data_IF_562764470268
#
_entry.id   IF_562764470268
#
_cell.length_a   1.000
_cell.length_b   1.000
_cell.length_c   1.000
_cell.angle_alpha   90.00
_cell.angle_beta   90.00
_cell.angle_gamma   90.00
#
_symmetry.space_group_name_H-M   'P 1'
#
loop_
_entity.id
_entity.type
_entity.pdbx_description
1 polymer ?
#
# COMPACT_ATOMS: atom_id res chain seq x y z
N UNK A 1 19.35 40.93 45.44
CA UNK A 1 19.43 40.69 44.42
C UNK A 1 19.10 39.44 44.25
N UNK A 2 18.36 38.92 43.88
CA UNK A 2 17.26 39.30 42.44
C UNK A 2 15.73 38.73 42.74
N UNK A 3 14.58 39.70 42.66
CA UNK A 3 13.62 39.01 41.95
C UNK A 3 14.03 38.33 40.37
N UNK A 4 13.44 37.08 40.81
CA UNK A 4 13.49 36.63 39.44
C UNK A 4 12.43 37.26 38.83
N UNK A 5 12.53 38.13 37.98
CA UNK A 5 11.54 39.35 37.08
C UNK A 5 10.78 38.04 36.44
N UNK A 6 9.21 38.37 37.38
CA UNK A 6 8.29 37.62 36.65
C UNK A 6 8.36 38.17 34.95
N UNK A 7 8.26 37.42 34.00
CA UNK A 7 8.47 37.67 32.65
C UNK A 7 7.06 38.08 32.53
N UNK A 8 6.84 39.50 32.37
CA UNK A 8 5.74 40.34 32.34
C UNK A 8 4.75 40.15 31.03
N UNK A 9 4.40 39.42 30.88
CA UNK A 9 3.38 39.01 29.69
C UNK A 9 2.00 39.89 29.79
N UNK A 10 2.70 40.89 28.43
CA UNK A 10 1.56 41.85 28.15
C UNK A 10 0.45 41.14 27.15
N UNK A 11 -0.31 41.16 27.98
CA UNK A 11 -2.23 40.93 27.24
C UNK A 11 -2.98 41.76 26.67
N UNK A 12 -3.01 41.58 25.54
CA UNK A 12 -3.90 42.32 24.56
C UNK A 12 -5.39 41.60 23.98
N UNK A 13 -6.65 41.79 24.46
CA UNK A 13 -8.01 41.33 24.45
C UNK A 13 -8.45 41.65 22.85
N UNK A 14 -8.75 41.03 21.99
CA UNK A 14 -9.43 41.32 20.60
C UNK A 14 -10.35 40.56 20.50
N UNK A 15 -11.40 41.35 20.17
CA UNK A 15 -13.01 40.72 19.91
C UNK A 15 -13.14 40.68 18.39
N UNK A 16 -13.81 39.54 18.09
CA UNK A 16 -14.38 39.29 16.56
C UNK A 16 -15.56 39.25 16.63
N UNK A 17 -16.43 40.22 15.79
CA UNK A 17 -17.55 40.21 16.04
C UNK A 17 -18.14 40.45 14.12
N UNK A 18 -19.02 39.82 13.63
CA UNK A 18 -19.46 39.85 12.52
C UNK A 18 -18.72 40.27 11.40
N UNK A 19 -17.56 39.52 11.25
CA UNK A 19 -15.98 39.87 10.19
C UNK A 19 -15.50 40.73 10.54
N UNK A 20 -15.50 41.80 12.11
CA UNK A 20 -14.65 42.91 12.42
C UNK A 20 -13.72 42.77 13.33
N UNK A 21 -12.79 43.14 13.99
CA UNK A 21 -11.72 42.93 14.83
C UNK A 21 -12.11 44.20 15.70
N UNK A 22 -12.59 44.14 16.58
CA UNK A 22 -13.15 45.63 17.76
C UNK A 22 -11.83 45.55 18.88
N UNK A 23 -11.63 46.54 19.60
CA UNK A 23 -10.41 46.88 20.22
C UNK A 23 -9.15 47.17 20.13
N UNK A 24 -8.85 47.91 19.02
CA UNK A 24 -7.73 48.63 18.93
C UNK A 24 -7.83 49.53 17.18
N UNK A 25 -8.58 50.41 17.02
CA UNK A 25 -7.95 51.34 15.66
C UNK A 25 -6.58 51.89 16.02
N UNK A 26 -5.24 51.45 16.83
CA UNK A 26 -3.99 51.20 16.94
C UNK A 26 -3.72 50.56 17.69
N UNK A 27 -3.20 49.63 17.85
CA UNK A 27 -2.72 48.84 18.97
C UNK A 27 -0.76 49.16 19.16
N UNK A 28 -0.64 49.53 20.63
CA UNK A 28 1.08 50.24 20.66
C UNK A 28 1.20 48.79 21.42
N UNK A 29 2.29 47.83 20.90
CA UNK A 29 2.63 46.51 21.29
C UNK A 29 4.35 47.58 22.19
N UNK A 30 4.13 48.08 23.45
CA UNK A 30 5.62 47.72 24.44
C UNK A 30 6.09 46.23 24.47
N UNK A 31 7.56 46.58 23.99
CA UNK A 31 7.48 45.35 24.14
C UNK A 31 9.38 45.57 24.06
N UNK A 32 10.19 45.16 24.91
CA UNK A 32 11.96 44.63 25.76
C UNK A 32 12.05 43.46 25.15
N UNK A 33 12.94 43.44 24.86
CA UNK A 33 13.92 42.19 23.74
C UNK A 33 13.70 41.33 25.24
N UNK A 34 13.06 41.22 25.88
CA UNK A 34 12.68 39.41 26.91
C UNK A 34 11.63 39.27 27.38
N UNK A 35 10.38 40.69 26.64
CA UNK A 35 8.91 39.82 27.41
C UNK A 35 8.60 39.71 25.73
N UNK A 36 7.10 38.30 26.37
CA UNK A 36 6.71 37.93 25.41
C UNK A 36 5.22 38.37 24.62
N UNK A 37 4.53 38.87 23.96
CA UNK A 37 3.66 39.59 23.98
C UNK A 37 2.38 38.29 23.51
N UNK A 38 1.27 37.91 24.10
CA UNK A 38 -0.12 37.44 24.04
C UNK A 38 -1.30 38.41 23.47
N UNK A 39 -1.73 37.65 22.61
CA UNK A 39 -2.99 38.41 21.75
C UNK A 39 -3.66 37.31 22.58
N UNK A 40 -5.36 37.68 22.92
CA UNK A 40 -6.34 37.00 23.32
C UNK A 40 -7.61 37.28 22.52
N UNK A 41 -8.14 36.49 22.03
CA UNK A 41 -9.40 36.85 21.23
C UNK A 41 -10.37 35.90 21.52
N UNK A 42 -11.60 36.91 21.58
CA UNK A 42 -12.90 36.62 22.16
C UNK A 42 -14.04 36.42 20.68
N UNK A 43 -14.18 35.63 20.43
CA UNK A 43 -14.89 35.00 19.18
C UNK A 43 -16.20 35.08 19.47
N UNK A 44 -17.61 35.76 18.92
CA UNK A 44 -19.02 35.66 18.64
C UNK A 44 -19.21 34.19 18.62
N UNK A 45 -20.56 34.18 18.26
CA UNK A 45 -21.28 32.93 18.14
C UNK A 45 -21.07 32.50 16.47
N UNK A 46 -20.90 33.47 15.84
CA UNK A 46 -20.26 33.07 13.82
C UNK A 46 -18.99 32.67 14.01
N UNK A 47 -18.17 32.91 15.02
CA UNK A 47 -16.92 32.72 14.62
C UNK A 47 -16.60 30.86 15.22
N UNK A 48 -17.59 30.73 16.52
CA UNK A 48 -17.23 29.82 17.63
C UNK A 48 -17.17 28.27 16.70
N UNK A 49 -17.94 28.33 15.70
CA UNK A 49 -18.34 27.22 14.44
C UNK A 49 -17.26 26.48 14.17
N UNK A 50 -16.13 27.19 13.76
CA UNK A 50 -14.73 26.79 12.62
C UNK A 50 -14.17 25.89 13.70
N UNK A 51 -13.85 24.90 13.35
CA UNK A 51 -12.47 23.98 14.29
C UNK A 51 -11.72 24.39 14.53
N UNK A 52 -10.56 25.27 13.06
CA UNK A 52 -9.50 25.09 13.02
C UNK A 52 -9.56 27.15 12.72
N UNK A 53 -8.61 27.94 13.81
CA UNK A 53 -8.58 29.29 13.87
C UNK A 53 -6.94 29.87 13.44
N UNK A 54 -6.89 30.58 12.63
CA UNK A 54 -5.31 31.09 12.48
C UNK A 54 -5.50 32.98 12.43
N UNK A 55 -4.43 33.38 13.06
CA UNK A 55 -4.41 34.98 13.28
C UNK A 55 -2.74 34.77 11.83
N UNK A 56 -2.84 36.10 11.23
CA UNK A 56 -2.63 36.63 9.65
C UNK A 56 -1.78 37.31 10.42
N UNK A 57 -0.81 37.71 10.03
CA UNK A 57 0.23 39.08 10.19
C UNK A 57 1.14 39.16 8.80
N UNK A 58 0.48 40.06 8.30
CA UNK A 58 1.07 40.74 6.93
C UNK A 58 1.91 41.74 7.30
N UNK A 59 3.41 41.97 6.81
CA UNK A 59 4.17 42.79 7.11
C UNK A 59 4.10 44.03 5.86
N UNK A 60 4.63 44.82 6.17
CA UNK A 60 4.84 46.08 4.68
C UNK A 60 5.17 45.62 3.64
N UNK A 61 6.70 44.63 3.61
CA UNK A 61 6.88 44.13 2.77
C UNK A 61 6.66 42.90 1.88
N UNK A 62 4.85 42.34 2.43
CA UNK A 62 4.42 41.69 2.01
C UNK A 62 4.59 39.79 2.61
N UNK A 63 5.19 39.96 3.74
CA UNK A 63 5.98 38.55 3.95
C UNK A 63 4.69 38.21 5.10
N UNK A 64 4.15 36.83 5.00
CA UNK A 64 3.40 36.23 6.16
C UNK A 64 3.29 35.54 7.02
N UNK A 65 3.24 35.73 8.41
CA UNK A 65 3.36 34.93 9.33
C UNK A 65 2.01 34.10 10.17
N UNK A 66 1.72 33.32 9.74
CA UNK A 66 0.27 32.61 10.49
C UNK A 66 0.70 31.85 11.08
N UNK A 67 -0.06 32.34 12.21
CA UNK A 67 0.29 31.38 13.55
C UNK A 67 -1.24 30.79 13.97
N UNK A 68 -1.47 29.54 14.35
CA UNK A 68 -2.93 29.45 14.92
C UNK A 68 -3.29 30.07 16.40
N UNK A 69 -4.53 29.99 16.25
CA UNK A 69 -5.14 30.84 17.79
C UNK A 69 -5.25 29.27 18.55
N UNK A 70 -4.67 28.89 19.45
CA UNK A 70 -4.57 28.03 20.36
C UNK A 70 -5.20 28.63 21.57
N UNK A 71 -6.75 28.01 22.05
CA UNK A 71 -7.03 28.05 23.96
C UNK A 71 -7.48 29.72 23.59
N UNK A 72 -7.59 30.26 22.11
CA UNK A 72 -8.08 31.61 21.95
C UNK A 72 -7.39 32.05 21.80
N UNK A 73 -5.57 31.87 22.24
CA UNK A 73 -4.45 32.97 22.02
C UNK A 73 -3.37 33.15 21.21
N UNK A 74 -2.60 33.90 21.01
CA UNK A 74 -1.34 33.65 20.15
C UNK A 74 -0.33 34.60 21.20
N UNK A 75 0.91 33.90 21.30
CA UNK A 75 2.22 34.48 21.35
C UNK A 75 3.08 34.70 20.05
N UNK A 76 3.08 35.59 20.44
CA UNK A 76 3.93 36.52 18.93
C UNK A 76 5.26 36.48 19.34
N UNK A 77 6.43 35.73 18.44
CA UNK A 77 7.70 35.87 18.61
C UNK A 77 8.18 37.04 18.33
N UNK A 78 9.25 37.52 18.47
CA UNK A 78 10.02 39.12 18.89
C UNK A 78 10.63 39.34 17.29
N UNK A 79 11.01 38.12 16.81
CA UNK A 79 11.57 38.23 15.72
C UNK A 79 10.17 38.76 14.34
N UNK A 80 9.20 38.48 15.14
CA UNK A 80 7.83 38.85 14.12
C UNK A 80 7.88 40.58 14.03
N UNK A 81 7.77 40.95 15.49
CA UNK A 81 7.55 42.07 15.93
C UNK A 81 9.27 43.12 15.72
N UNK A 82 9.83 42.72 15.37
CA UNK A 82 11.41 43.68 15.10
C UNK A 82 11.07 43.87 13.49
N UNK A 83 10.14 42.68 13.04
CA UNK A 83 10.81 43.08 10.60
C UNK A 83 9.76 44.41 10.23
N UNK A 84 9.23 44.79 11.00
CA UNK A 84 8.45 45.90 10.50
C UNK A 84 7.79 47.01 11.67
N UNK A 85 7.90 48.42 11.71
CA UNK A 85 7.19 48.92 12.57
C UNK A 85 5.47 49.12 12.65
N UNK A 86 4.74 48.48 11.33
CA UNK A 86 3.22 48.63 11.03
C UNK A 86 3.56 47.08 10.30
N UNK A 87 2.28 46.22 10.68
CA UNK A 87 1.53 44.97 9.84
C UNK A 87 0.43 45.04 10.06
N UNK A 88 -0.26 44.13 9.12
CA UNK A 88 -2.19 44.38 9.22
C UNK A 88 -2.08 42.54 9.96
N UNK A 89 -2.76 43.03 10.72
CA UNK A 89 -3.44 41.73 11.53
C UNK A 89 -4.86 40.62 10.45
N UNK A 90 -5.02 39.89 10.53
CA UNK A 90 -6.26 39.51 10.09
C UNK A 90 -6.61 38.17 10.71
N UNK A 91 -7.96 37.56 10.97
CA UNK A 91 -8.37 36.58 11.28
C UNK A 91 -9.32 35.58 10.29
N UNK A 92 -8.66 34.69 10.38
CA UNK A 92 -9.60 33.41 9.40
C UNK A 92 -9.81 31.91 10.19
N UNK A 93 -11.07 31.99 9.88
CA UNK A 93 -11.60 30.42 10.57
C UNK A 93 -12.21 29.42 8.78
N UNK A 94 -11.53 27.97 9.24
CA UNK A 94 -12.02 26.97 8.52
C UNK A 94 -12.01 25.94 9.28
N UNK A 95 -13.05 25.30 8.32
CA UNK A 95 -14.10 24.24 8.64
C UNK A 95 -14.02 22.67 7.81
N UNK A 96 -12.73 23.02 7.09
CA UNK A 96 -12.36 22.05 5.60
C UNK A 96 -13.36 22.17 4.61
N UNK A 97 -14.33 23.06 4.42
CA UNK A 97 -15.38 23.37 3.07
C UNK A 97 -15.52 25.10 3.31
N UNK A 98 -15.83 25.91 4.01
CA UNK A 98 -15.91 26.90 4.15
C UNK A 98 -14.35 27.81 4.94
N UNK A 99 -14.32 28.94 4.19
CA UNK A 99 -13.68 29.98 4.84
C UNK A 99 -14.34 30.95 5.62
N UNK A 100 -13.97 31.77 6.92
CA UNK A 100 -14.47 33.26 7.02
C UNK A 100 -12.98 33.64 7.05
N UNK A 101 -13.23 35.11 6.72
CA UNK A 101 -12.20 35.98 7.07
C UNK A 101 -12.80 37.46 7.60
N UNK A 102 -12.55 37.60 8.97
CA UNK A 102 -12.19 38.94 9.59
C UNK A 102 -11.46 40.16 9.00
N UNK A 103 -12.23 41.09 9.20
CA UNK A 103 -11.59 42.37 8.67
C UNK A 103 -9.83 42.85 8.78
N UNK A 104 -9.16 43.32 8.07
CA UNK A 104 -7.47 44.05 8.56
C UNK A 104 -7.57 45.32 9.06
N UNK A 105 -6.49 44.72 10.10
CA UNK A 105 -6.50 46.19 11.21
C UNK A 105 -5.02 46.09 11.19
N UNK A 106 -4.66 47.29 11.06
CA UNK A 106 -2.68 47.61 11.26
C UNK A 106 -2.85 47.56 12.62
N UNK A 107 -1.58 46.93 13.36
CA UNK A 107 -1.11 46.61 14.41
C UNK A 107 0.56 47.89 14.86
N UNK A 108 0.75 49.17 15.05
CA UNK A 108 1.61 49.02 15.18
C UNK A 108 2.78 49.16 16.56
N UNK A 109 4.03 48.73 16.51
CA UNK A 109 5.09 48.01 17.59
C UNK A 109 5.40 49.56 18.12
N UNK A 110 5.71 49.90 19.18
CA UNK A 110 6.24 50.77 19.51
C UNK A 110 7.11 50.54 20.79
N UNK A 111 8.40 50.55 20.67
CA UNK A 111 9.65 50.10 21.50
C UNK A 111 9.36 51.22 22.86
N UNK A 112 9.44 50.27 23.92
CA UNK A 112 9.68 51.17 25.01
C UNK A 112 10.96 51.56 25.16
N UNK A 113 11.92 52.02 24.53
CA UNK A 113 13.26 53.06 24.78
C UNK A 113 13.18 53.89 23.85
N UNK A 114 11.80 54.49 23.04
CA UNK A 114 11.83 55.59 23.02
C UNK A 114 12.18 56.87 24.12
N UNK A 115 13.34 58.13 23.64
CA UNK A 115 13.88 58.73 24.53
C UNK A 115 12.74 59.97 24.94
N UNK A 116 13.29 60.56 25.91
CA UNK A 116 12.11 60.93 27.00
C UNK A 116 11.74 62.63 26.30
N UNK A 117 11.97 62.72 24.99
CA UNK A 117 12.32 64.02 24.13
C UNK A 117 10.94 64.45 23.31
N UNK A 118 9.80 62.92 23.92
CA UNK A 118 8.58 63.13 23.19
C UNK A 118 7.18 64.02 24.70
N UNK A 119 7.74 64.31 25.83
CA UNK A 119 7.80 65.06 26.67
C UNK A 119 7.09 66.60 26.08
N UNK A 120 6.00 66.58 25.29
CA UNK A 120 5.68 68.01 25.34
C UNK A 120 5.44 68.80 26.38
N UNK A 121 6.06 70.06 26.57
CA UNK A 121 6.21 71.09 27.96
C UNK A 121 4.54 71.57 28.31
N UNK A 122 4.31 72.02 30.02
CA UNK A 122 4.45 73.28 30.02
C UNK A 122 4.25 72.65 31.78
N UNK A 123 5.35 73.66 32.46
CA UNK A 123 5.24 73.26 34.13
C UNK A 123 3.67 75.05 34.67
N UNK A 124 3.17 74.80 35.39
CA UNK A 124 2.90 75.93 36.25
C UNK A 124 2.93 75.48 37.60
N UNK A 125 4.26 76.13 38.34
CA UNK A 125 4.24 76.25 39.70
C UNK A 125 4.18 75.16 40.92
N UNK A 126 4.64 75.41 41.94
CA UNK A 126 5.79 76.35 42.28
C UNK A 126 7.12 75.85 43.68
N UNK A 127 7.83 76.86 43.80
CA UNK A 127 7.66 77.03 45.21
C UNK A 127 9.24 76.73 45.85
N UNK A 128 10.61 77.38 45.90
CA UNK A 128 11.37 77.38 46.50
C UNK A 128 12.46 76.11 47.32
N UNK A 129 13.94 76.29 46.25
CA UNK A 129 15.07 77.05 47.32
C UNK A 129 14.97 76.13 48.87
N UNK A 130 16.07 76.00 48.70
CA UNK A 130 17.50 75.96 50.09
C UNK A 130 18.58 75.03 50.40
N UNK A 131 19.38 75.46 49.63
CA UNK A 131 21.30 74.98 50.27
C UNK A 131 21.05 74.13 50.88
N UNK A 132 22.54 73.18 51.11
CA UNK A 132 23.95 73.67 50.49
C UNK A 132 24.93 73.20 51.45
N UNK A 133 25.99 72.77 51.19
CA UNK A 133 27.20 71.84 51.28
C UNK A 133 27.52 71.83 52.51
N UNK A 134 28.02 70.31 52.98
CA UNK A 134 29.69 70.33 53.13
C UNK A 134 30.19 68.99 53.86
N UNK A 135 30.94 67.97 53.55
CA UNK A 135 31.70 66.75 54.20
C UNK A 135 31.94 65.91 53.26
N UNK A 136 32.10 66.08 51.87
CA UNK A 136 32.92 64.91 50.94
C UNK A 136 33.47 63.67 51.58
N UNK A 137 34.59 64.19 52.04
CA UNK A 137 35.61 63.03 52.27
C UNK A 137 35.48 62.08 53.51
N UNK A 138 34.64 62.01 54.46
CA UNK A 138 34.28 61.12 54.96
C UNK A 138 33.26 59.90 54.53
N UNK A 139 32.23 60.27 53.68
CA UNK A 139 31.33 59.27 52.90
C UNK A 139 32.54 58.53 52.30
N UNK A 140 33.24 58.99 51.72
CA UNK A 140 34.05 57.56 50.48
C UNK A 140 34.86 56.60 51.57
N UNK A 141 35.68 56.54 52.30
CA UNK A 141 36.02 55.63 53.28
C UNK A 141 35.03 54.10 53.94
N UNK A 142 33.88 55.17 54.27
CA UNK A 142 32.69 54.06 54.62
C UNK A 142 32.09 53.21 53.43
N UNK A 143 32.24 54.11 52.31
CA UNK A 143 31.70 53.23 51.18
C UNK A 143 32.58 52.49 50.47
N UNK A 144 33.97 52.34 50.63
CA UNK A 144 34.77 51.75 50.16
C UNK A 144 34.82 50.13 50.95
N UNK A 145 35.19 49.72 52.42
CA UNK A 145 34.63 49.30 53.02
C UNK A 145 33.33 48.02 52.55
N UNK A 146 32.61 49.21 52.94
CA UNK A 146 31.10 48.47 51.84
C UNK A 146 31.35 47.91 50.74
N UNK A 147 31.57 48.41 49.87
CA UNK A 147 32.05 48.11 48.60
C UNK A 147 32.27 46.57 48.75
N UNK A 148 33.74 46.41 49.42
CA UNK A 148 34.59 45.48 49.67
C UNK A 148 34.06 44.25 50.45
N UNK A 149 33.27 44.58 51.20
CA UNK A 149 32.46 44.02 52.14
C UNK A 149 31.05 42.86 51.26
N UNK A 150 30.44 43.72 50.70
CA UNK A 150 29.97 43.39 49.49
C UNK A 150 30.09 42.37 48.69
N UNK A 151 31.70 42.68 48.03
CA UNK A 151 32.26 41.84 47.25
C UNK A 151 32.39 40.14 47.35
N UNK A 152 32.97 40.65 49.11
CA UNK A 152 33.17 38.86 49.38
C UNK A 152 31.93 38.05 49.44
N UNK A 153 30.60 38.84 50.02
CA UNK A 153 29.50 38.50 49.97
C UNK A 153 29.15 37.72 48.93
N UNK A 154 28.84 38.25 47.79
CA UNK A 154 28.70 38.36 46.26
C UNK A 154 29.71 36.94 45.79
N UNK A 155 30.97 36.86 45.96
CA UNK A 155 31.92 36.32 45.43
C UNK A 155 31.11 34.51 46.66
N UNK A 156 30.87 34.41 47.73
CA UNK A 156 30.32 33.61 48.07
C UNK A 156 29.43 33.11 47.93
N UNK A 157 28.59 33.78 47.44
CA UNK A 157 27.08 33.45 46.89
C UNK A 157 27.08 32.86 45.87
N UNK A 158 28.10 33.36 44.72
CA UNK A 158 28.55 32.74 43.57
C UNK A 158 28.73 31.18 43.68
N UNK A 159 29.88 31.35 44.23
CA UNK A 159 30.44 29.29 44.75
C UNK A 159 28.53 28.77 44.75
N UNK A 160 28.39 29.18 46.04
CA UNK A 160 26.92 28.38 46.44
C UNK A 160 25.90 28.46 45.66
N UNK A 161 25.41 29.00 44.65
CA UNK A 161 24.75 28.66 43.73
C UNK A 161 25.28 28.12 42.62
N UNK A 162 26.90 27.88 42.37
CA UNK A 162 27.32 26.64 41.43
C UNK A 162 27.31 25.77 41.93
N UNK A 163 27.34 25.29 43.26
CA UNK A 163 27.34 24.12 43.48
C UNK A 163 25.87 23.22 43.25
N UNK A 164 24.36 24.63 43.91
CA UNK A 164 23.17 24.33 43.34
C UNK A 164 22.90 24.19 41.83
N UNK A 165 23.65 24.73 40.88
CA UNK A 165 23.32 24.49 39.42
C UNK A 165 23.96 22.61 39.16
N UNK A 166 25.20 22.70 39.54
CA UNK A 166 25.91 21.42 39.74
C UNK A 166 25.10 20.53 40.03
N UNK A 167 24.08 20.02 41.37
CA UNK A 167 23.63 19.44 41.56
C UNK A 167 22.67 19.07 41.27
N UNK A 168 22.06 20.07 40.45
CA UNK A 168 20.81 20.08 39.94
C UNK A 168 20.73 19.73 38.60
N UNK A 169 21.94 19.73 37.67
CA UNK A 169 22.13 19.11 36.18
C UNK A 169 22.28 17.77 36.50
N UNK A 170 23.24 17.27 37.37
CA UNK A 170 23.31 15.64 37.77
C UNK A 170 21.88 15.15 37.77
N UNK A 171 21.02 15.74 38.69
CA UNK A 171 19.84 14.78 38.68
C UNK A 171 19.32 15.31 37.38
N UNK A 172 19.38 16.37 36.61
CA UNK A 172 18.39 16.06 35.12
C UNK A 172 19.03 15.08 34.44
N UNK A 173 20.25 14.98 34.15
CA UNK A 173 21.49 14.19 33.71
C UNK A 173 20.52 12.51 33.84
N UNK A 174 20.22 12.75 34.98
CA UNK A 174 20.14 10.76 35.71
C UNK A 174 18.20 10.47 35.48
N UNK A 175 17.75 11.87 35.09
CA UNK A 175 16.47 11.64 34.57
C UNK A 175 16.56 10.85 33.39
N UNK A 176 17.13 11.86 32.65
CA UNK A 176 17.13 11.61 31.32
C UNK A 176 17.33 10.07 31.11
N UNK A 177 18.43 9.73 31.36
CA UNK A 177 19.24 8.29 30.94
C UNK A 177 17.62 7.08 31.37
N UNK A 178 17.35 7.73 32.53
CA UNK A 178 16.40 6.75 33.09
C UNK A 178 14.94 6.43 31.75
N UNK A 179 14.82 7.95 31.87
CA UNK A 179 13.48 7.81 30.64
C UNK A 179 14.26 7.43 28.98
N UNK A 180 15.21 7.40 28.86
CA UNK A 180 15.76 7.10 27.49
C UNK A 180 16.14 5.38 27.69
N UNK A 181 16.36 4.66 28.79
CA UNK A 181 16.50 3.56 28.90
C UNK A 181 14.55 2.72 28.86
N UNK A 182 13.64 3.55 29.44
CA UNK A 182 12.01 3.15 30.02
C UNK A 182 11.75 3.66 27.78
N UNK A 183 12.08 4.55 27.52
CA UNK A 183 11.44 4.64 25.51
C UNK A 183 12.23 3.35 25.12
N UNK A 184 13.75 2.88 25.14
CA UNK A 184 13.97 1.93 24.27
C UNK A 184 13.78 0.67 25.21
N UNK A 185 13.06 0.13 26.28
CA UNK A 185 11.91 -1.00 26.44
C UNK A 185 10.89 -1.02 25.60
N UNK A 186 9.96 0.25 26.01
CA UNK A 186 9.36 0.38 25.09
C UNK A 186 9.34 -0.04 23.36
N UNK A 187 10.06 0.81 22.91
CA UNK A 187 10.39 -0.03 21.49
C UNK A 187 10.78 -1.21 21.55
N UNK A 188 10.87 -2.03 22.01
CA UNK A 188 11.35 -3.41 21.81
C UNK A 188 10.39 -4.22 22.55
N UNK A 189 9.33 -4.20 23.36
CA UNK A 189 8.52 -4.52 23.82
C UNK A 189 7.16 -4.82 22.29
N UNK A 190 7.12 -2.96 21.50
CA UNK A 190 6.33 -3.12 20.95
C UNK A 190 6.93 -3.82 19.22
N UNK A 191 8.00 -4.06 19.18
CA UNK A 191 8.81 -4.19 17.86
C UNK A 191 7.98 -5.73 17.37
N UNK A 192 7.69 -6.25 18.05
CA UNK A 192 6.57 -7.32 17.22
C UNK A 192 5.20 -7.03 16.59
N UNK A 193 4.64 -6.25 17.70
CA UNK A 193 3.50 -5.49 17.15
C UNK A 193 3.42 -4.50 16.07
N UNK A 194 4.28 -3.93 15.60
CA UNK A 194 4.71 -3.07 14.61
C UNK A 194 5.02 -4.15 13.47
N UNK A 195 6.24 -4.72 13.46
CA UNK A 195 6.09 -5.92 12.68
C UNK A 195 5.34 -6.54 12.00
N UNK A 196 4.30 -6.96 13.12
CA UNK A 196 3.10 -7.66 12.73
C UNK A 196 2.06 -6.95 12.17
N UNK A 197 1.88 -5.91 12.44
CA UNK A 197 1.15 -4.41 11.80
C UNK A 197 1.41 -4.61 10.28
N UNK A 198 2.84 -4.21 10.20
CA UNK A 198 3.80 -4.19 8.77
C UNK A 198 3.29 -5.05 7.68
N UNK A 199 3.33 -6.28 8.15
CA UNK A 199 2.98 -7.27 7.39
C UNK A 199 1.47 -7.26 6.84
N UNK A 200 0.62 -7.11 7.82
CA UNK A 200 -0.69 -7.05 7.54
C UNK A 200 -1.30 -5.66 6.84
N UNK A 201 -0.52 -4.51 6.74
CA UNK A 201 -0.15 -3.41 5.59
C UNK A 201 0.00 -3.93 4.16
N UNK A 202 0.92 -4.77 4.18
CA UNK A 202 1.87 -4.85 2.80
C UNK A 202 0.65 -5.89 1.94
N UNK A 203 0.11 -6.90 2.66
CA UNK A 203 -1.34 -7.74 2.77
C UNK A 203 -2.55 -7.15 1.57
N UNK A 204 -2.77 -6.11 2.91
CA UNK A 204 -3.71 -5.07 2.30
C UNK A 204 -3.41 -4.62 0.95
N UNK A 205 -1.65 -3.90 1.38
CA UNK A 205 -1.46 -2.97 -0.39
C UNK A 205 -1.51 -3.90 -1.93
N UNK A 206 -0.96 -4.71 -1.06
CA UNK A 206 -1.17 -6.39 -2.71
C UNK A 206 -2.53 -6.58 -2.88
N UNK A 207 -3.38 -6.80 -2.77
CA UNK A 207 -5.01 -6.86 -2.14
C UNK A 207 -5.60 -5.21 -2.99
N UNK A 208 -5.24 -4.13 -2.63
CA UNK A 208 -5.40 -3.11 -2.95
C UNK A 208 -4.96 -3.14 -4.67
N UNK A 209 -3.62 -2.91 -5.14
CA UNK A 209 -3.17 -3.32 -5.93
C UNK A 209 -4.34 -4.39 -7.00
N UNK A 210 -4.12 -5.34 -6.75
CA UNK A 210 -5.04 -6.50 -7.06
C UNK A 210 -6.27 -6.14 -7.85
N UNK A 211 -7.03 -5.41 -6.73
CA UNK A 211 -8.23 -4.50 -7.41
C UNK A 211 -8.23 -3.28 -7.85
N UNK A 212 -6.89 -2.68 -7.96
CA UNK A 212 -6.94 -1.57 -8.68
C UNK A 212 -6.58 -1.98 -10.82
N UNK A 213 -5.68 -2.93 -10.71
CA UNK A 213 -5.84 -3.42 -11.80
C UNK A 213 -7.20 -4.16 -12.50
N UNK A 214 -7.79 -4.65 -11.49
CA UNK A 214 -9.13 -5.18 -11.75
C UNK A 214 -10.53 -3.85 -12.24
N UNK A 215 -10.31 -2.57 -11.74
CA UNK A 215 -10.74 -1.69 -12.13
C UNK A 215 -10.35 -1.13 -13.42
N UNK A 216 -8.98 -0.70 -13.77
CA UNK A 216 -8.67 -0.38 -14.68
C UNK A 216 -8.61 -1.40 -16.09
N UNK A 217 -8.83 -2.04 -16.01
CA UNK A 217 -9.42 -3.45 -16.65
C UNK A 217 -11.26 -3.53 -17.46
N UNK A 218 -11.93 -2.79 -16.15
CA UNK A 218 -13.37 -2.31 -16.39
C UNK A 218 -13.61 -1.39 -17.40
N UNK A 219 -12.79 -0.42 -17.38
CA UNK A 219 -12.67 0.48 -18.53
C UNK A 219 -12.44 0.15 -19.97
N UNK A 220 -11.52 -0.64 -20.14
CA UNK A 220 -11.21 -1.56 -21.00
C UNK A 220 -12.82 -2.36 -21.71
N UNK A 221 -13.26 -3.28 -20.83
CA UNK A 221 -14.77 -3.56 -21.43
C UNK A 221 -15.58 -2.78 -21.38
N UNK A 222 -15.80 -1.73 -20.87
CA UNK A 222 -16.89 -0.35 -21.68
C UNK A 222 -16.48 0.13 -22.60
N UNK A 223 -15.04 0.38 -22.96
CA UNK A 223 -14.74 0.55 -24.46
C UNK A 223 -15.05 -0.58 -25.50
N UNK A 224 -14.66 -1.64 -24.87
CA UNK A 224 -15.12 -2.72 -26.43
C UNK A 224 -17.04 -2.74 -26.38
N UNK A 225 -17.74 -2.21 -24.85
CA UNK A 225 -19.00 -2.30 -25.37
C UNK A 225 -19.69 -1.13 -26.02
N UNK A 226 -19.17 -0.16 -26.49
CA UNK A 226 -19.45 0.85 -27.42
C UNK A 226 -19.45 0.49 -28.40
N UNK A 227 -19.07 -0.56 -29.13
CA UNK A 227 -19.35 -0.78 -30.55
C UNK A 227 -19.61 -1.81 -30.73
N UNK A 228 -20.71 -2.97 -29.82
CA UNK A 228 -21.46 -3.82 -29.79
C UNK A 228 -23.07 -3.03 -30.02
N UNK A 229 -23.53 -3.71 -30.75
CA UNK A 229 -24.81 -3.52 -31.23
C UNK A 229 -25.86 -4.24 -29.62
N UNK A 230 -26.97 -3.72 -28.62
CA UNK A 230 -27.52 -4.99 -27.82
C UNK A 230 -28.40 -5.83 -28.77
N UNK A 231 -27.42 -7.05 -28.93
CA UNK A 231 -28.42 -8.32 -29.35
C UNK A 231 -29.11 -8.74 -28.27
N UNK A 232 -30.47 -9.08 -28.32
CA UNK A 232 -31.11 -10.01 -27.40
C UNK A 232 -30.73 -11.29 -26.92
N UNK A 233 -29.63 -12.02 -27.73
CA UNK A 233 -29.11 -13.19 -27.37
C UNK A 233 -27.33 -12.58 -27.08
N UNK A 234 -26.68 -12.93 -26.02
CA UNK A 234 -25.28 -13.21 -25.78
C UNK A 234 -24.76 -11.49 -25.59
N UNK A 235 -23.87 -11.79 -24.22
CA UNK A 235 -23.35 -10.71 -23.54
C UNK A 235 -22.15 -10.64 -24.67
N UNK A 236 -21.05 -10.18 -25.24
CA UNK A 236 -20.28 -9.98 -25.43
C UNK A 236 -20.10 -10.76 -26.96
N UNK A 237 -20.95 -10.59 -27.81
CA UNK A 237 -21.09 -11.20 -29.30
C UNK A 237 -21.13 -9.81 -30.42
N UNK A 238 -20.71 -10.59 -31.58
CA UNK A 238 -21.49 -9.28 -32.81
C UNK A 238 -20.27 -7.93 -33.12
N UNK A 239 -19.06 -8.18 -32.37
CA UNK A 239 -17.91 -7.33 -32.31
C UNK A 239 -17.18 -7.82 -33.73
N UNK A 240 -16.12 -6.95 -33.95
CA UNK A 240 -14.76 -7.12 -35.17
C UNK A 240 -13.55 -7.25 -34.94
N UNK A 241 -13.65 -6.68 -33.57
CA UNK A 241 -12.40 -5.87 -33.30
C UNK A 241 -11.95 -7.79 -32.15
N UNK A 242 -10.29 -7.78 -31.61
CA UNK A 242 -10.21 -8.27 -30.85
C UNK A 242 -10.61 -7.48 -29.43
N UNK A 243 -10.89 -7.93 -28.45
CA UNK A 243 -11.10 -7.97 -26.92
C UNK A 243 -11.12 -8.84 -26.02
N UNK A 244 -10.44 -7.85 -24.81
CA UNK A 244 -10.24 -8.50 -23.48
C UNK A 244 -10.82 -8.70 -22.46
N UNK A 245 -11.58 -9.58 -21.28
CA UNK A 245 -12.32 -10.10 -20.04
C UNK A 245 -11.25 -10.55 -19.12
N UNK A 246 -9.93 -10.38 -18.55
CA UNK A 246 -9.33 -10.98 -18.08
C UNK A 246 -9.93 -11.18 -16.56
N UNK A 247 -10.94 -10.59 -16.31
CA UNK A 247 -11.36 -10.60 -14.82
C UNK A 247 -13.00 -10.64 -14.77
N UNK A 248 -13.61 -10.87 -15.85
CA UNK A 248 -15.22 -11.19 -15.81
C UNK A 248 -15.73 -11.89 -15.05
N UNK A 249 -16.70 -11.51 -13.97
CA UNK A 249 -16.86 -11.82 -12.91
C UNK A 249 -18.33 -12.18 -13.38
N UNK A 250 -18.53 -13.66 -13.55
CA UNK A 250 -19.87 -14.79 -13.86
C UNK A 250 -20.69 -14.97 -12.89
N UNK A 251 -20.53 -14.39 -11.37
CA UNK A 251 -20.86 -15.10 -10.18
C UNK A 251 -22.70 -15.03 -10.51
N UNK A 252 -22.75 -14.03 -10.93
CA UNK A 252 -24.41 -13.48 -11.00
C UNK A 252 -25.20 -13.68 -12.28
N UNK A 253 -24.54 -14.26 -13.47
CA UNK A 253 -24.74 -14.83 -15.09
C UNK A 253 -25.80 -15.81 -14.87
N UNK A 254 -27.55 -15.89 -15.25
CA UNK A 254 -28.45 -16.81 -14.62
C UNK A 254 -27.82 -17.80 -15.63
N UNK A 255 -26.95 -17.68 -17.12
CA UNK A 255 -26.76 -18.88 -18.00
C UNK A 255 -25.36 -18.32 -18.47
N UNK A 256 -23.96 -19.32 -18.97
CA UNK A 256 -23.15 -19.45 -18.76
C UNK A 256 -23.09 -20.49 -20.10
N UNK A 257 -22.76 -20.17 -21.53
CA UNK A 257 -23.00 -20.95 -22.49
C UNK A 257 -22.07 -20.76 -23.68
N UNK A 258 -21.56 -21.63 -24.40
CA UNK A 258 -20.27 -20.97 -25.80
C UNK A 258 -21.05 -20.02 -26.50
N UNK A 259 -22.50 -19.68 -26.93
CA UNK A 259 -22.42 -18.63 -27.33
C UNK A 259 -22.39 -17.14 -26.86
N UNK A 260 -21.61 -16.72 -25.11
CA UNK A 260 -21.72 -15.54 -24.80
C UNK A 260 -19.98 -14.92 -25.26
N UNK A 261 -19.41 -15.60 -26.17
CA UNK A 261 -18.14 -15.17 -26.49
C UNK A 261 -18.18 -15.29 -27.88
N UNK A 262 -17.72 -14.16 -28.66
CA UNK A 262 -17.35 -14.48 -30.17
C UNK A 262 -16.24 -14.77 -30.13
N UNK A 263 -15.64 -15.19 -31.68
CA UNK A 263 -14.57 -15.18 -31.80
C UNK A 263 -13.40 -14.20 -31.59
N UNK A 264 -13.63 -13.39 -31.38
CA UNK A 264 -12.92 -11.96 -31.45
C UNK A 264 -12.32 -11.72 -29.68
N UNK A 265 -12.68 -12.34 -28.71
CA UNK A 265 -12.20 -12.65 -27.17
C UNK A 265 -10.94 -13.02 -27.74
N UNK A 266 -9.54 -12.12 -26.79
CA UNK A 266 -8.28 -12.75 -26.79
C UNK A 266 -7.79 -13.04 -25.67
N UNK A 267 -8.61 -12.49 -24.19
CA UNK A 267 -8.11 -13.00 -22.91
C UNK A 267 -9.21 -13.16 -22.35
N UNK A 268 -9.29 -13.97 -21.82
CA UNK A 268 -10.53 -14.04 -20.32
C UNK A 268 -9.96 -14.93 -19.49
N UNK A 269 -10.97 -13.99 -18.52
CA UNK A 269 -10.80 -14.77 -16.71
C UNK A 269 -12.54 -14.94 -16.42
N UNK A 270 -12.63 -16.18 -15.73
CA UNK A 270 -14.40 -16.33 -15.54
C UNK A 270 -14.12 -16.65 -14.34
N UNK A 271 -15.53 -16.51 -13.04
CA UNK A 271 -15.61 -16.87 -12.17
C UNK A 271 -16.89 -18.20 -12.08
N UNK A 272 -16.19 -19.70 -12.28
CA UNK A 272 -17.35 -20.32 -12.26
C UNK A 272 -18.17 -21.07 -11.46
N UNK A 273 -18.50 -20.00 -10.00
CA UNK A 273 -18.85 -20.51 -9.19
C UNK A 273 -20.26 -21.20 -9.19
N UNK A 274 -21.12 -20.67 -10.16
CA UNK A 274 -22.24 -20.81 -10.51
C UNK A 274 -22.24 -22.05 -12.23
N UNK A 275 -21.17 -22.19 -12.43
CA UNK A 275 -21.12 -23.05 -13.63
C UNK A 275 -21.06 -24.58 -13.24
N UNK A 276 -21.65 -25.73 -13.84
CA UNK A 276 -21.68 -26.97 -14.15
C UNK A 276 -20.81 -27.48 -14.98
N UNK A 277 -20.91 -27.08 -16.25
CA UNK A 277 -19.78 -27.50 -17.34
C UNK A 277 -19.07 -26.71 -17.94
N UNK A 278 -17.99 -26.64 -18.67
CA UNK A 278 -17.37 -25.52 -19.63
C UNK A 278 -17.71 -26.40 -20.64
N UNK A 279 -18.27 -27.21 -21.14
CA UNK A 279 -18.69 -27.92 -22.45
C UNK A 279 -18.57 -27.14 -23.92
N UNK A 280 -18.06 -27.15 -24.85
CA UNK A 280 -17.30 -26.05 -26.04
C UNK A 280 -17.49 -25.05 -25.41
N UNK A 281 -17.22 -24.20 -24.90
CA UNK A 281 -17.46 -22.97 -23.91
C UNK A 281 -16.54 -21.94 -24.81
N UNK A 282 -15.49 -22.41 -25.15
CA UNK A 282 -14.32 -21.67 -26.43
C UNK A 282 -13.69 -22.80 -27.16
N UNK A 283 -14.86 -23.51 -27.79
CA UNK A 283 -14.33 -24.27 -28.72
C UNK A 283 -14.10 -22.83 -30.01
N UNK A 284 -13.06 -23.20 -30.96
CA UNK A 284 -13.12 -22.39 -32.24
C UNK A 284 -12.89 -20.77 -32.33
N UNK A 285 -12.15 -20.67 -30.86
CA UNK A 285 -12.28 -19.50 -30.62
C UNK A 285 -10.86 -18.92 -31.31
N UNK A 286 -10.73 -18.10 -32.32
CA UNK A 286 -9.50 -18.20 -33.20
C UNK A 286 -8.40 -16.84 -32.90
N UNK A 287 -9.11 -15.97 -32.05
CA UNK A 287 -8.23 -14.90 -31.27
C UNK A 287 -8.15 -15.75 -30.01
N UNK A 288 -8.19 -15.91 -29.35
CA UNK A 288 -8.19 -16.87 -28.03
C UNK A 288 -6.78 -16.75 -27.64
N UNK A 289 -6.24 -16.14 -27.10
CA UNK A 289 -4.41 -16.51 -26.16
C UNK A 289 -4.82 -16.80 -24.70
N UNK A 290 -5.33 -16.48 -24.05
CA UNK A 290 -4.80 -16.70 -21.87
C UNK A 290 -6.71 -17.20 -21.90
N UNK A 291 -6.59 -17.77 -20.94
CA UNK A 291 -7.75 -18.28 -20.31
C UNK A 291 -7.08 -18.42 -18.68
N UNK A 292 -8.17 -17.76 -17.72
CA UNK A 292 -8.10 -18.14 -16.37
C UNK A 292 -9.48 -18.78 -15.58
N UNK A 293 -9.90 -19.54 -15.55
CA UNK A 293 -11.06 -19.85 -14.77
C UNK A 293 -10.40 -20.31 -13.50
N UNK A 294 -11.51 -19.23 -12.57
CA UNK A 294 -11.42 -19.31 -10.87
C UNK A 294 -13.02 -20.25 -10.67
N UNK A 295 -12.92 -21.04 -9.24
CA UNK A 295 -13.74 -21.46 -8.88
C UNK A 295 -14.20 -22.49 -9.37
N UNK A 296 -13.64 -23.28 -10.37
CA UNK A 296 -13.89 -24.66 -11.44
C UNK A 296 -14.44 -25.79 -11.07
N UNK A 297 -14.18 -25.84 -9.10
CA UNK A 297 -14.48 -27.21 -7.83
C UNK A 297 -15.96 -27.82 -8.46
N UNK A 298 -16.95 -27.31 -8.72
CA UNK A 298 -18.19 -27.64 -9.34
C UNK A 298 -18.54 -28.22 -11.07
N UNK A 299 -17.47 -28.01 -11.54
CA UNK A 299 -17.66 -28.27 -12.69
C UNK A 299 -17.66 -30.01 -13.46
N UNK A 300 -18.97 -30.35 -13.51
CA UNK A 300 -18.45 -31.98 -14.45
C UNK A 300 -18.00 -32.46 -15.24
N UNK A 301 -17.83 -31.28 -16.28
CA UNK A 301 -17.07 -31.79 -17.82
C UNK A 301 -16.59 -30.33 -18.36
N UNK A 302 -15.58 -30.41 -18.74
CA UNK A 302 -15.02 -30.11 -19.88
C UNK A 302 -14.86 -30.21 -21.82
N UNK A 303 -15.92 -31.28 -22.25
CA UNK A 303 -15.76 -31.55 -23.26
C UNK A 303 -15.81 -30.77 -24.38
N UNK A 304 -14.53 -31.03 -25.42
CA UNK A 304 -14.19 -29.72 -26.24
C UNK A 304 -13.99 -28.28 -26.04
N UNK A 305 -13.77 -27.77 -24.56
CA UNK A 305 -14.19 -26.41 -23.59
C UNK A 305 -12.67 -25.76 -24.75
N UNK A 306 -12.19 -26.22 -25.02
CA UNK A 306 -11.33 -24.98 -25.87
C UNK A 306 -10.17 -25.37 -27.07
N UNK A 307 -11.31 -26.69 -27.84
CA UNK A 307 -10.95 -27.55 -28.83
C UNK A 307 -11.16 -26.63 -30.30
N UNK A 308 -9.51 -26.55 -30.85
CA UNK A 308 -8.94 -25.75 -32.31
C UNK A 308 -9.16 -24.14 -31.91
N UNK A 309 -8.81 -23.78 -30.46
CA UNK A 309 -8.57 -22.82 -30.50
C UNK A 309 -7.11 -22.63 -30.74
N UNK A 310 -6.88 -22.44 -32.04
CA UNK A 310 -5.55 -22.11 -32.50
C UNK A 310 -4.81 -21.24 -32.42
N UNK A 311 -4.46 -20.24 -31.58
CA UNK A 311 -4.28 -19.07 -31.09
C UNK A 311 -3.82 -19.36 -29.17
N UNK A 312 -4.55 -20.28 -28.60
CA UNK A 312 -4.35 -20.07 -27.43
C UNK A 312 -3.48 -20.55 -26.88
N UNK A 313 -2.49 -19.79 -25.99
CA UNK A 313 -1.31 -20.32 -25.65
C UNK A 313 -1.37 -20.70 -23.96
N UNK A 314 -2.27 -20.00 -23.38
CA UNK A 314 -2.06 -20.24 -21.80
C UNK A 314 -3.57 -20.54 -21.25
N UNK A 315 -3.89 -21.51 -20.69
CA UNK A 315 -5.14 -22.28 -20.00
C UNK A 315 -4.46 -22.71 -18.62
N UNK A 316 -5.53 -21.34 -17.12
CA UNK A 316 -5.38 -21.77 -15.67
C UNK A 316 -6.86 -22.52 -15.51
N UNK A 317 -6.82 -23.83 -14.89
CA UNK A 317 -7.73 -23.92 -13.96
C UNK A 317 -7.76 -24.09 -12.83
N UNK A 318 -8.56 -23.94 -12.15
CA UNK A 318 -8.73 -24.89 -10.59
C UNK A 318 -8.17 -25.97 -10.20
N UNK A 319 -9.29 -25.73 -9.12
CA UNK A 319 -9.22 -27.69 -8.80
C UNK A 319 -10.94 -28.39 -9.39
N UNK A 320 -10.51 -29.29 -9.96
CA UNK A 320 -11.69 -30.42 -10.97
C UNK A 320 -11.97 -31.27 -9.82
N UNK A 321 -12.38 -31.30 -8.66
CA UNK A 321 -12.73 -31.93 -8.06
C UNK A 321 -14.13 -32.68 -8.07
N UNK A 322 -14.86 -32.23 -9.24
CA UNK A 322 -16.30 -32.99 -9.99
C UNK A 322 -16.18 -33.42 -11.21
N UNK A 323 -15.29 -33.18 -11.58
CA UNK A 323 -15.09 -33.18 -13.12
C UNK A 323 -15.29 -34.27 -13.49
N UNK A 324 -15.47 -35.12 -14.07
CA UNK A 324 -15.93 -36.52 -14.96
C UNK A 324 -15.22 -36.69 -16.15
N UNK A 325 -15.29 -35.64 -16.84
CA UNK A 325 -14.88 -36.19 -18.30
C UNK A 325 -13.99 -34.50 -18.88
N UNK A 326 -12.67 -34.83 -19.76
CA UNK A 326 -11.93 -33.77 -20.27
C UNK A 326 -11.78 -33.82 -21.74
N UNK A 327 -12.79 -34.68 -21.95
CA UNK A 327 -12.54 -35.44 -24.16
C UNK A 327 -12.20 -34.22 -24.61
N UNK A 328 -11.62 -34.53 -25.22
CA UNK A 328 -11.09 -33.45 -26.20
C UNK A 328 -10.89 -32.01 -25.88
N UNK A 329 -10.67 -31.75 -23.89
CA UNK A 329 -10.89 -30.22 -23.66
C UNK A 329 -10.00 -29.46 -24.74
N UNK A 330 -8.55 -29.48 -24.93
CA UNK A 330 -7.64 -29.09 -25.41
C UNK A 330 -7.14 -29.14 -27.32
N UNK A 331 -8.30 -29.97 -27.71
CA UNK A 331 -7.93 -30.99 -29.27
C UNK A 331 -7.58 -30.26 -30.31
N UNK A 332 -6.87 -30.02 -30.65
CA UNK A 332 -6.19 -29.14 -32.08
C UNK A 332 -5.52 -27.80 -31.94
N UNK A 333 -5.74 -27.77 -30.08
CA UNK A 333 -4.71 -26.04 -30.05
C UNK A 333 -3.33 -26.22 -29.77
N UNK A 334 -2.99 -25.88 -31.55
CA UNK A 334 -2.00 -26.11 -31.94
C UNK A 334 -0.74 -25.05 -31.30
N UNK A 335 -1.19 -23.94 -30.98
CA UNK A 335 -0.15 -22.78 -30.03
C UNK A 335 -0.11 -23.27 -28.18
N UNK A 336 -1.01 -23.96 -27.84
CA UNK A 336 -1.21 -24.01 -26.72
C UNK A 336 0.86 -24.36 -26.39
N UNK A 337 1.08 -23.71 -25.16
CA UNK A 337 2.11 -23.69 -24.36
C UNK A 337 1.93 -24.28 -23.12
N UNK A 338 1.13 -24.18 -22.36
CA UNK A 338 1.26 -23.87 -20.78
C UNK A 338 -0.64 -24.12 -20.32
N UNK A 339 -0.52 -25.23 -19.54
CA UNK A 339 -1.66 -26.11 -18.99
C UNK A 339 -1.87 -26.13 -17.21
N UNK A 340 -2.10 -25.13 -17.15
CA UNK A 340 -1.88 -25.28 -14.99
C UNK A 340 -3.08 -25.59 -14.57
N UNK A 341 -3.78 -26.64 -13.92
CA UNK A 341 -4.82 -27.21 -13.32
C UNK A 341 -4.39 -27.75 -11.73
N UNK A 342 -5.60 -27.28 -11.27
CA UNK A 342 -6.13 -28.06 -9.71
C UNK A 342 -5.93 -29.47 -9.54
N UNK A 343 -6.09 -29.27 -8.42
CA UNK A 343 -6.40 -31.11 -7.84
C UNK A 343 -7.67 -31.66 -8.38
N UNK A 344 -7.21 -33.25 -8.80
CA UNK A 344 -8.59 -33.38 -9.87
C UNK A 344 -8.18 -35.09 -9.28
N UNK A 345 -8.87 -35.88 -9.65
CA UNK A 345 -9.07 -37.30 -9.34
C UNK A 345 -10.35 -38.35 -9.59
N UNK A 346 -11.01 -37.81 -10.12
CA UNK A 346 -12.20 -38.51 -10.53
C UNK A 346 -12.67 -38.07 -12.32
N UNK A 347 -11.81 -37.78 -13.04
CA UNK A 347 -11.80 -37.71 -14.40
C UNK A 347 -12.11 -39.16 -14.39
N UNK A 348 -12.58 -39.86 -15.24
CA UNK A 348 -12.92 -40.71 -16.08
C UNK A 348 -12.15 -41.04 -17.52
N UNK A 349 -12.48 -39.98 -18.07
CA UNK A 349 -12.65 -39.82 -19.74
C UNK A 349 -11.95 -38.71 -19.61
N UNK A 350 -10.30 -38.75 -20.71
CA UNK A 350 -9.49 -38.34 -21.27
C UNK A 350 -9.02 -38.36 -22.55
N UNK A 351 -10.01 -38.73 -23.23
CA UNK A 351 -10.04 -39.30 -24.77
C UNK A 351 -9.40 -37.85 -25.21
N UNK A 352 -8.31 -37.90 -25.74
CA UNK A 352 -7.72 -37.13 -26.89
C UNK A 352 -7.41 -35.64 -26.54
N UNK A 353 -7.19 -35.61 -24.66
CA UNK A 353 -7.64 -34.23 -24.29
C UNK A 353 -6.54 -33.26 -24.55
N UNK A 354 -5.38 -33.41 -24.93
CA UNK A 354 -4.26 -32.97 -25.36
C UNK A 354 -3.49 -32.75 -26.89
N UNK A 355 -4.80 -34.19 -27.89
CA UNK A 355 -4.51 -34.44 -29.13
C UNK A 355 -3.71 -32.83 -30.07
N UNK A 356 -2.70 -33.39 -30.73
CA UNK A 356 -2.56 -32.17 -31.75
C UNK A 356 -2.18 -30.66 -30.75
N UNK A 357 -1.81 -30.52 -29.26
CA UNK A 357 -1.75 -29.38 -28.84
C UNK A 357 0.07 -29.20 -29.10
N UNK A 358 0.60 -29.53 -30.03
CA UNK A 358 1.96 -29.33 -30.95
C UNK A 358 2.89 -28.39 -29.98
N UNK A 359 2.41 -27.60 -29.59
CA UNK A 359 3.48 -26.64 -28.77
C UNK A 359 3.08 -26.42 -27.25
N UNK A 360 2.63 -27.66 -26.80
CA UNK A 360 2.26 -27.50 -25.21
C UNK A 360 3.46 -28.17 -24.49
N UNK A 361 4.53 -27.10 -23.85
CA UNK A 361 5.53 -27.18 -23.18
C UNK A 361 5.15 -27.95 -21.58
N UNK A 362 4.67 -27.56 -20.98
CA UNK A 362 4.44 -27.60 -19.86
C UNK A 362 2.39 -27.68 -19.33
N UNK A 363 2.70 -28.90 -18.33
CA UNK A 363 1.25 -29.15 -18.08
C UNK A 363 1.60 -29.49 -16.21
N UNK A 364 1.27 -27.61 -15.45
CA UNK A 364 1.48 -28.01 -14.37
C UNK A 364 0.62 -28.30 -13.34
N UNK A 365 1.29 -29.00 -12.55
CA UNK A 365 -0.37 -29.94 -11.22
C UNK A 365 -0.04 -31.14 -11.89
N UNK A 366 -0.46 -32.19 -10.13
CA UNK A 366 -0.42 -33.63 -10.82
C UNK A 366 -1.30 -34.28 -11.28
N UNK A 367 -1.44 -34.82 -12.62
CA UNK A 367 -2.20 -35.44 -13.04
C UNK A 367 -2.64 -36.83 -12.29
N UNK A 368 -4.13 -37.05 -11.94
CA UNK A 368 -4.49 -38.18 -11.10
C UNK A 368 -5.63 -38.88 -11.96
N UNK A 369 -5.02 -40.22 -12.88
CA UNK A 369 -5.53 -40.95 -13.57
C UNK A 369 -6.65 -41.97 -12.60
N UNK A 370 -6.25 -42.24 -11.67
CA UNK A 370 -6.89 -43.49 -10.90
C UNK A 370 -8.27 -43.82 -10.78
N UNK A 371 -8.87 -42.43 -11.52
CA UNK A 371 -10.51 -43.16 -11.86
C UNK A 371 -10.65 -43.06 -13.69
N UNK A 372 -8.89 -42.72 -14.19
CA UNK A 372 -9.28 -43.09 -15.70
C UNK A 372 -9.61 -44.57 -16.19
N UNK A 373 -11.09 -44.48 -17.15
CA UNK A 373 -11.14 -45.58 -17.98
C UNK A 373 -10.77 -45.39 -19.74
N UNK A 374 -10.73 -43.98 -20.09
CA UNK A 374 -9.73 -43.88 -21.33
C UNK A 374 -9.07 -42.78 -21.01
N UNK A 375 -8.02 -42.97 -21.91
CA UNK A 375 -6.78 -42.14 -22.01
C UNK A 375 -6.03 -42.36 -23.18
N UNK A 376 -7.27 -42.76 -24.36
CA UNK A 376 -6.85 -43.14 -25.92
C UNK A 376 -6.32 -41.50 -26.83
N UNK A 377 -5.15 -41.79 -27.51
CA UNK A 377 -5.21 -40.41 -27.57
C UNK A 377 -4.07 -39.51 -26.80
N UNK A 378 -4.61 -39.18 -25.54
CA UNK A 378 -4.23 -38.06 -24.35
C UNK A 378 -3.13 -37.00 -24.79
N UNK A 379 -1.80 -37.25 -25.29
CA UNK A 379 -1.02 -36.84 -25.69
C UNK A 379 -0.43 -37.05 -27.11
N UNK A 380 -1.18 -37.61 -27.70
CA UNK A 380 -1.16 -37.93 -29.34
C UNK A 380 -0.51 -36.36 -29.88
N UNK A 381 0.46 -36.61 -30.84
CA UNK A 381 1.02 -35.01 -31.38
C UNK A 381 1.91 -34.25 -30.41
N UNK A 382 1.52 -34.47 -29.07
CA UNK A 382 1.84 -33.47 -28.26
C UNK A 382 3.74 -33.51 -28.28
N UNK A 383 4.15 -33.17 -29.07
CA UNK A 383 5.81 -32.93 -29.63
C UNK A 383 6.45 -32.03 -29.11
N UNK A 384 6.20 -31.20 -28.01
CA UNK A 384 7.13 -30.21 -27.76
C UNK A 384 6.66 -30.75 -25.70
N UNK A 385 6.14 -31.36 -25.75
CA UNK A 385 6.02 -31.85 -24.22
C UNK A 385 6.56 -31.96 -23.59
N UNK A 386 7.22 -30.97 -22.34
CA UNK A 386 8.42 -31.31 -21.53
C UNK A 386 8.19 -31.49 -20.30
N UNK A 387 6.96 -30.88 -19.43
CA UNK A 387 6.82 -31.28 -18.05
C UNK A 387 5.43 -31.61 -17.85
N UNK A 388 5.43 -32.58 -17.52
CA UNK A 388 4.08 -33.43 -16.94
C UNK A 388 4.40 -34.54 -15.66
N UNK A 389 3.91 -34.09 -14.82
CA UNK A 389 3.60 -34.98 -13.52
C UNK A 389 2.49 -36.13 -13.45
N UNK A 390 2.77 -36.85 -13.01
CA UNK A 390 1.06 -37.79 -11.98
C UNK A 390 1.51 -38.22 -10.93
N UNK A 391 0.56 -38.22 -10.20
CA UNK A 391 0.22 -38.38 -8.96
C UNK A 391 0.59 -40.27 -8.76
N UNK A 392 1.69 -40.69 -7.76
CA UNK A 392 1.69 -41.72 -7.45
C UNK A 392 0.72 -42.81 -7.84
N UNK A 393 1.53 -43.76 -8.65
CA UNK A 393 0.61 -45.13 -8.07
C UNK A 393 -0.94 -44.92 -8.99
N UNK A 394 -1.33 -43.72 -9.67
CA UNK A 394 -2.81 -43.44 -10.63
C UNK A 394 -3.02 -43.97 -11.97
N UNK A 395 -1.41 -44.27 -12.51
CA UNK A 395 -1.36 -44.71 -14.03
C UNK A 395 -2.09 -46.18 -13.92
N UNK A 396 -3.78 -46.47 -14.42
CA UNK A 396 -4.47 -48.36 -14.22
C UNK A 396 -4.07 -48.48 -15.54
N UNK A 397 -4.22 -48.07 -16.65
CA UNK A 397 -4.70 -48.52 -18.19
C UNK A 397 -3.64 -47.79 -18.70
N UNK A 398 -3.29 -48.53 -20.51
CA UNK A 398 -2.28 -48.17 -21.14
C UNK A 398 -2.08 -47.34 -21.47
N UNK A 399 -0.93 -46.42 -21.47
CA UNK A 399 -0.54 -45.05 -21.75
C UNK A 399 0.41 -44.50 -22.78
N UNK A 400 0.19 -43.90 -23.63
CA UNK A 400 1.30 -43.40 -25.28
C UNK A 400 1.82 -42.04 -25.11
N UNK A 401 2.97 -41.68 -24.65
CA UNK A 401 3.75 -40.55 -24.57
C UNK A 401 4.59 -40.74 -26.03
N UNK A 402 4.63 -41.63 -26.96
CA UNK A 402 5.42 -41.75 -28.42
C UNK A 402 5.87 -40.31 -29.02
N UNK A 403 4.37 -39.56 -29.29
CA UNK A 403 5.10 -38.34 -30.07
C UNK A 403 5.92 -37.62 -28.95
N UNK A 404 5.66 -37.72 -27.40
CA UNK A 404 6.18 -36.27 -26.67
C UNK A 404 7.84 -36.58 -26.79
N UNK A 405 8.60 -36.13 -27.29
CA UNK A 405 10.01 -36.13 -27.90
C UNK A 405 11.13 -35.57 -27.01
N UNK A 406 10.32 -34.48 -25.80
CA UNK A 406 11.06 -33.62 -25.14
C UNK A 406 10.45 -33.80 -23.96
N UNK A 407 10.13 -34.83 -23.55
CA UNK A 407 9.87 -35.11 -22.40
C UNK A 407 11.25 -35.21 -21.39
N UNK A 408 11.34 -34.34 -20.01
CA UNK A 408 12.28 -33.94 -19.43
C UNK A 408 12.28 -35.60 -18.49
N UNK A 409 13.66 -35.59 -17.92
CA UNK A 409 13.90 -36.58 -17.01
C UNK A 409 13.19 -36.85 -15.81
N UNK A 410 12.41 -35.58 -15.24
CA UNK A 410 11.83 -35.69 -14.19
C UNK A 410 10.34 -35.87 -14.51
N UNK A 411 9.92 -35.77 -15.69
CA UNK A 411 8.59 -36.53 -16.19
C UNK A 411 8.99 -37.43 -15.89
N UNK A 412 9.53 -37.77 -17.13
CA UNK A 412 9.72 -39.73 -17.19
C UNK A 412 9.50 -39.97 -15.71
N UNK A 413 10.60 -39.88 -14.94
CA UNK A 413 10.71 -40.58 -13.48
C UNK A 413 9.27 -40.29 -13.30
N UNK A 414 8.17 -39.29 -13.17
CA UNK A 414 6.75 -39.28 -12.45
C UNK A 414 5.82 -40.43 -13.23
N UNK A 415 5.92 -40.72 -13.97
CA UNK A 415 5.40 -41.44 -15.17
C UNK A 415 5.57 -42.99 -14.67
N UNK A 416 6.95 -43.11 -14.51
CA UNK A 416 7.10 -44.65 -13.98
C UNK A 416 6.89 -44.90 -12.30
N UNK A 417 7.01 -43.79 -11.51
CA UNK A 417 6.23 -43.85 -10.53
C UNK A 417 4.59 -43.73 -10.48
N UNK A 418 3.86 -42.93 -11.39
CA UNK A 418 2.59 -43.27 -11.41
C UNK A 418 1.74 -44.42 -12.10
N UNK A 419 2.82 -45.19 -12.70
CA UNK A 419 2.26 -46.83 -12.90
C UNK A 419 2.03 -47.67 -11.49
N UNK A 420 0.61 -48.28 -11.84
CA UNK A 420 0.10 -48.89 -10.73
C UNK A 420 0.28 -50.71 -10.74
N UNK A 421 0.61 -51.50 -10.09
CA UNK A 421 0.77 -52.88 -10.60
C UNK A 421 -0.56 -53.99 -10.36
N UNK A 422 -1.49 -53.69 -11.93
CA UNK A 422 -2.67 -53.90 -12.05
C UNK A 422 -2.95 -54.29 -13.69
N UNK A 423 -2.69 -56.35 -13.48
CA UNK A 423 -2.64 -56.49 -14.62
C UNK A 423 -1.40 -56.19 -15.49
N UNK A 424 -1.68 -57.02 -16.77
CA UNK A 424 -0.68 -56.60 -18.21
C UNK A 424 -1.04 -55.37 -18.75
N UNK A 425 -0.08 -54.17 -18.63
CA UNK A 425 -0.35 -52.96 -19.25
C UNK A 425 0.70 -53.07 -20.38
N UNK A 426 0.64 -51.67 -21.09
CA UNK A 426 1.64 -50.91 -22.05
C UNK A 426 2.08 -49.32 -21.97
N UNK A 427 2.93 -49.63 -21.36
CA UNK A 427 3.39 -48.25 -21.53
C UNK A 427 4.48 -47.65 -22.97
N UNK A 428 3.45 -46.80 -23.54
CA UNK A 428 4.62 -46.04 -24.61
C UNK A 428 5.14 -45.15 -24.68
N UNK A 429 6.38 -45.17 -25.11
CA UNK A 429 7.16 -43.98 -24.89
C UNK A 429 7.92 -43.11 -26.36
N UNK A 430 8.40 -42.48 -26.49
CA UNK A 430 9.32 -42.11 -27.35
C UNK A 430 10.88 -42.63 -27.49
N UNK A 431 11.09 -43.16 -28.68
CA UNK A 431 12.90 -43.88 -27.97
C UNK A 431 13.28 -42.80 -28.26
N UNK A 432 13.64 -41.79 -28.73
CA UNK A 432 14.42 -40.72 -28.70
C UNK A 432 14.21 -39.94 -27.16
N UNK A 433 13.17 -39.31 -26.48
CA UNK A 433 13.50 -39.18 -25.77
C UNK A 433 13.88 -40.29 -24.46
N UNK A 434 13.67 -41.30 -24.29
CA UNK A 434 13.69 -42.26 -23.30
C UNK A 434 15.22 -42.20 -23.39
N UNK A 435 16.18 -42.30 -24.59
CA UNK A 435 17.30 -42.84 -25.01
C UNK A 435 17.96 -41.27 -24.22
N UNK A 436 17.64 -40.53 -24.39
CA UNK A 436 18.54 -39.42 -24.11
C UNK A 436 18.12 -38.80 -22.76
N UNK A 437 17.11 -39.18 -22.40
CA UNK A 437 17.17 -39.33 -20.51
C UNK A 437 17.80 -40.77 -19.78
N UNK A 438 17.86 -41.49 -20.13
CA UNK A 438 18.76 -42.57 -19.91
C UNK A 438 19.69 -43.34 -20.66
N UNK A 439 20.64 -42.76 -20.66
CA UNK A 439 21.90 -42.87 -22.02
C UNK A 439 22.43 -44.05 -22.29
N UNK A 440 22.63 -44.72 -20.40
CA UNK A 440 23.63 -46.20 -20.29
C UNK A 440 22.40 -47.03 -20.26
N UNK A 441 22.60 -48.80 -20.99
CA UNK A 441 21.94 -49.75 -20.59
C UNK A 441 21.72 -49.97 -18.85
N UNK A 442 22.47 -49.62 -18.17
CA UNK A 442 22.00 -49.96 -16.86
C UNK A 442 20.97 -49.14 -16.40
N UNK A 443 20.65 -48.06 -16.54
CA UNK A 443 20.05 -47.21 -16.17
C UNK A 443 18.33 -47.71 -16.87
N UNK A 444 18.84 -47.89 -18.06
CA UNK A 444 17.32 -48.49 -18.96
C UNK A 444 16.88 -49.78 -18.85
N UNK A 445 17.85 -50.72 -18.35
CA UNK A 445 17.55 -52.07 -17.47
C UNK A 445 16.65 -51.65 -16.37
N UNK A 446 17.12 -51.10 -15.76
CA UNK A 446 16.67 -50.92 -14.21
C UNK A 446 15.11 -50.20 -14.14
N UNK A 447 15.12 -49.30 -15.24
CA UNK A 447 13.21 -48.74 -15.28
C UNK A 447 12.54 -50.22 -15.97
N UNK A 448 13.30 -50.66 -16.62
CA UNK A 448 12.22 -52.16 -17.65
C UNK A 448 12.14 -52.70 -16.41
N UNK A 449 13.11 -53.45 -15.82
CA UNK A 449 12.84 -54.42 -14.87
C UNK A 449 12.00 -53.72 -13.67
N UNK A 450 12.35 -52.51 -13.33
CA UNK A 450 11.24 -51.59 -12.23
C UNK A 450 9.39 -51.85 -12.86
N UNK A 451 9.55 -51.64 -14.06
CA UNK A 451 7.86 -52.09 -14.89
C UNK A 451 7.32 -52.92 -14.78
N UNK A 452 8.41 -54.34 -15.33
CA UNK A 452 8.37 -55.58 -15.59
C UNK A 452 7.60 -56.03 -13.79
N UNK A 453 8.42 -55.61 -12.71
CA UNK A 453 7.65 -55.96 -11.59
C UNK A 453 6.21 -55.71 -11.02
N UNK A 454 5.44 -54.38 -11.97
CA UNK A 454 4.13 -53.91 -11.72
C UNK A 454 3.69 -54.64 -13.11
N UNK A 455 4.25 -55.58 -14.06
CA UNK A 455 3.45 -56.05 -15.15
C UNK A 455 3.32 -54.76 -16.35
N UNK A 456 3.93 -53.93 -16.19
CA UNK A 456 4.52 -53.05 -17.31
C UNK A 456 5.34 -53.22 -18.42
N UNK A 457 5.09 -53.40 -19.36
CA UNK A 457 5.87 -53.86 -20.56
C UNK A 457 6.16 -51.94 -21.02
N UNK A 458 7.34 -52.00 -21.66
CA UNK A 458 8.23 -50.63 -22.42
C UNK A 458 8.22 -50.60 -23.27
N UNK A 459 7.23 -49.97 -24.25
CA UNK A 459 6.93 -50.16 -25.72
C UNK A 459 8.08 -48.73 -26.01
N UNK A 460 8.86 -48.66 -27.04
CA UNK A 460 9.62 -47.23 -27.70
C UNK A 460 9.14 -47.31 -29.04
N UNK A 461 8.85 -46.28 -29.45
CA UNK A 461 8.24 -45.59 -30.95
C UNK A 461 9.50 -44.51 -31.47
#
# INVERSE_FOLDING_TARGET
MGSRGDIKMVKYELRIEKQQIFGAEKIAIAANANETVSLHFCFDSSWRIFDAKAAIFRTAQNKYYIMEIKSSSVTVPWEVLCVDRDFELSVIGYDGAKVLTAGKVNVKVVSSLLPEDCKTLSPTETLFDRFRQDSISEAYRKYEDEIDSLKRSYEKKIVELGNQISKANDNTENVEKTKNEEIKKLKQDHAVEVHSLNTKIEEINKTLAAAKIKADNWDLVDAAMSDKTRSNFAPWTGGTKEYKLPFFNTKNMQYLSPGNFDGHVSEIGLDLSSATSLDEMFRLKECLKKVELRNTDKLTTMVNAFSNSVALREVTLGNLTQCTSAKWAFFGDTSLERVTLGKNGIINNFFAAFSGCISLKEIIGDLNLIAAITVQGMFENCTSLQTVSFVKETIGIDINFGSCKDLSKESMMSIFDGVVKNGERDLTLSKYAFENNFPTAAEQNEIINALAKKNWSLNLV
#
